data_IF_569090467476
#
_entry.id   IF_569090467476
#
_cell.length_a   1.000
_cell.length_b   1.000
_cell.length_c   1.000
_cell.angle_alpha   90.00
_cell.angle_beta   90.00
_cell.angle_gamma   90.00
#
_symmetry.space_group_name_H-M   'P 1'
#
loop_
_entity.id
_entity.type
_entity.pdbx_description
1 polymer ?
#
# COMPACT_ATOMS: atom_id res chain seq x y z
N UNK A 1 -3.56 -15.44 7.63
CA UNK A 1 -4.34 -15.99 8.06
C UNK A 1 -4.34 -15.98 9.92
N UNK A 2 -3.55 -16.82 9.93
CA UNK A 2 -2.62 -17.39 11.12
C UNK A 2 -2.27 -15.99 11.87
N UNK A 3 -1.22 -15.68 11.42
CA UNK A 3 -0.55 -14.29 11.84
C UNK A 3 -1.62 -12.92 11.95
N UNK A 4 -2.46 -12.93 10.86
CA UNK A 4 -3.58 -12.12 11.27
C UNK A 4 -4.30 -12.08 12.09
N UNK A 5 -4.79 -12.77 12.35
CA UNK A 5 -5.92 -13.37 13.64
C UNK A 5 -4.97 -13.43 15.17
N UNK A 6 -3.22 -13.49 15.21
CA UNK A 6 -3.17 -13.19 16.47
C UNK A 6 -2.50 -11.70 16.73
N UNK A 7 -2.66 -11.20 15.27
CA UNK A 7 -2.76 -9.49 15.59
C UNK A 7 -4.01 -8.80 16.05
N UNK A 8 -4.75 -9.28 15.80
CA UNK A 8 -5.77 -8.94 16.08
C UNK A 8 -6.40 -9.46 17.48
N UNK A 9 -6.15 -10.42 17.92
CA UNK A 9 -6.44 -10.94 19.24
C UNK A 9 -5.71 -10.54 20.38
N UNK A 10 -5.00 -10.99 21.16
CA UNK A 10 -4.64 -10.43 22.41
C UNK A 10 -3.13 -9.95 22.22
N UNK A 11 -2.56 -11.18 21.13
CA UNK A 11 -1.05 -12.08 21.83
C UNK A 11 -0.05 -10.87 21.05
N UNK A 12 -0.90 -9.97 20.63
CA UNK A 12 -0.15 -8.22 20.45
C UNK A 12 -0.60 -7.37 20.86
N UNK A 13 0.40 -6.80 21.30
CA UNK A 13 -0.31 -5.48 22.85
C UNK A 13 -0.52 -4.04 21.36
N UNK A 14 -1.80 -3.65 21.62
CA UNK A 14 -2.37 -2.00 21.01
C UNK A 14 -1.55 -1.70 20.51
N UNK A 15 -0.53 -1.10 20.85
CA UNK A 15 0.61 0.04 20.44
C UNK A 15 1.52 -0.60 18.99
N UNK A 16 1.38 -1.90 18.93
CA UNK A 16 2.39 -3.04 18.59
C UNK A 16 1.30 -3.63 16.89
N UNK A 17 0.12 -3.08 16.74
CA UNK A 17 -0.51 -3.66 16.06
C UNK A 17 -0.49 -3.46 14.54
N UNK A 18 -0.36 -2.17 14.36
CA UNK A 18 -0.08 -1.37 13.14
C UNK A 18 1.21 -1.49 12.36
N UNK A 19 2.33 -1.90 13.28
CA UNK A 19 3.38 -2.21 12.62
C UNK A 19 3.72 -3.62 12.66
N UNK A 20 2.92 -4.52 13.41
CA UNK A 20 2.98 -6.32 13.03
C UNK A 20 1.94 -6.82 11.89
N UNK A 21 0.87 -5.67 11.54
CA UNK A 21 0.27 -5.55 10.79
C UNK A 21 0.93 -5.42 9.29
N UNK A 22 1.32 -4.02 9.19
CA UNK A 22 2.81 -3.52 8.38
C UNK A 22 3.41 -4.94 7.63
N UNK A 23 3.75 -5.56 9.02
CA UNK A 23 5.27 -6.67 8.80
C UNK A 23 4.76 -7.82 7.55
N UNK A 24 2.78 -7.67 7.87
CA UNK A 24 2.63 -8.79 7.18
C UNK A 24 2.09 -8.27 5.11
N UNK A 25 2.55 -7.63 5.01
CA UNK A 25 2.33 -6.91 3.47
C UNK A 25 3.80 -6.24 2.44
N UNK A 26 4.59 -6.13 3.60
CA UNK A 26 5.71 -4.86 3.24
C UNK A 26 7.19 -6.06 2.54
N UNK A 27 7.08 -6.36 3.09
CA UNK A 27 8.20 -7.91 2.50
C UNK A 27 7.90 -8.54 1.24
N UNK A 28 6.42 -9.31 1.09
CA UNK A 28 5.82 -9.32 0.06
C UNK A 28 4.87 -8.77 -0.83
N UNK A 29 5.31 -8.04 -2.38
CA UNK A 29 3.94 -8.42 -2.37
C UNK A 29 2.91 -8.95 -3.02
N UNK A 30 3.24 -10.14 -3.23
CA UNK A 30 2.74 -11.09 -3.24
C UNK A 30 1.52 -11.34 -1.86
N UNK A 31 1.63 -10.74 -1.07
CA UNK A 31 1.02 -10.52 0.47
C UNK A 31 -0.50 -9.32 0.18
N UNK A 32 -0.01 -8.84 -0.75
CA UNK A 32 -0.62 -7.55 -0.79
C UNK A 32 -2.61 -7.42 -0.80
N UNK A 33 -2.75 -8.58 -1.88
CA UNK A 33 -3.89 -8.93 -2.22
C UNK A 33 -4.70 -9.91 -0.96
N UNK A 34 -4.05 -10.80 -0.23
CA UNK A 34 -4.69 -11.69 0.56
C UNK A 34 -4.77 -10.76 1.63
N UNK A 35 -3.87 -9.57 2.33
CA UNK A 35 -3.66 -9.16 3.66
C UNK A 35 -4.72 -8.39 3.31
N UNK A 36 -5.10 -7.28 2.13
CA UNK A 36 -6.23 -6.61 1.98
C UNK A 36 -7.67 -7.21 2.57
N UNK A 37 -7.45 -8.14 1.67
CA UNK A 37 -9.03 -8.76 1.84
C UNK A 37 -8.76 -9.00 3.45
N UNK A 38 -7.70 -9.57 4.09
CA UNK A 38 -7.99 -9.70 5.42
C UNK A 38 -9.06 -8.93 6.13
N UNK A 39 -7.62 -7.45 5.94
CA UNK A 39 -8.52 -6.28 6.73
C UNK A 39 -9.65 -5.75 6.16
N UNK A 40 -10.22 -5.78 5.10
CA UNK A 40 -11.74 -5.90 4.47
C UNK A 40 -12.59 -6.82 4.72
N UNK A 41 -12.39 -7.29 5.25
CA UNK A 41 -13.18 -8.64 5.61
C UNK A 41 -13.65 -8.45 6.89
N UNK A 42 -12.73 -7.94 7.98
CA UNK A 42 -12.57 -8.18 9.28
C UNK A 42 -12.43 -6.27 9.78
N UNK A 43 -12.97 -5.86 9.35
CA UNK A 43 -13.20 -4.16 9.90
C UNK A 43 -13.42 -3.83 11.19
N UNK A 44 -14.46 -4.46 11.27
CA UNK A 44 -15.58 -4.44 12.66
C UNK A 44 -14.01 -4.94 13.78
N UNK A 45 -14.14 -6.02 13.75
CA UNK A 45 -12.85 -6.56 14.28
C UNK A 45 -11.60 -6.04 14.69
N UNK A 46 -11.11 -5.41 13.71
CA UNK A 46 -9.73 -4.39 13.10
C UNK A 46 -10.23 -3.20 14.05
N UNK A 47 -11.06 -2.48 14.18
CA UNK A 47 -11.58 -1.21 14.79
C UNK A 47 -11.63 -1.46 16.18
N UNK A 48 -12.66 -2.93 16.57
CA UNK A 48 -12.17 -3.30 18.10
C UNK A 48 -10.50 -3.49 18.36
N UNK A 49 -9.91 -3.77 17.87
CA UNK A 49 -8.41 -4.04 18.34
C UNK A 49 -7.48 -2.84 18.18
N UNK A 50 -7.98 -1.97 17.14
CA UNK A 50 -6.78 -0.76 16.73
C UNK A 50 -7.60 0.32 17.58
N UNK A 51 -9.45 0.16 17.45
CA UNK A 51 -9.57 1.23 18.75
C UNK A 51 -10.53 2.12 18.04
N UNK A 52 -10.32 2.68 16.44
CA UNK A 52 -11.16 3.62 15.64
C UNK A 52 -11.05 2.95 14.45
N UNK A 53 -12.18 3.69 13.51
CA UNK A 53 -12.44 3.42 12.08
C UNK A 53 -11.15 4.33 11.24
N UNK A 54 -10.33 5.48 11.98
CA UNK A 54 -9.53 6.12 11.69
C UNK A 54 -8.55 5.20 11.41
N UNK A 55 -7.86 4.38 12.75
CA UNK A 55 -6.69 3.34 12.37
C UNK A 55 -7.03 2.49 11.63
N UNK A 56 -8.31 2.00 11.34
CA UNK A 56 -8.53 1.30 10.34
C UNK A 56 -8.43 1.91 8.76
N UNK A 57 -8.26 2.55 8.98
CA UNK A 57 -8.70 3.59 7.03
C UNK A 57 -7.22 3.97 7.23
N UNK A 58 -5.73 4.01 8.19
CA UNK A 58 -4.46 4.58 8.04
C UNK A 58 -4.13 2.90 7.44
N UNK A 59 -4.13 1.83 8.26
CA UNK A 59 -4.37 0.34 7.94
C UNK A 59 -4.12 0.34 6.30
N UNK A 60 -5.66 0.53 5.94
CA UNK A 60 -6.48 0.46 4.23
C UNK A 60 -5.23 1.44 3.50
N UNK A 61 -5.21 2.78 3.80
CA UNK A 61 -4.35 3.07 3.06
C UNK A 61 -2.86 2.87 2.85
N UNK A 62 -2.38 2.42 4.00
CA UNK A 62 -1.08 1.64 3.75
C UNK A 62 -0.49 0.57 3.05
N UNK A 63 -1.63 -0.06 2.63
CA UNK A 63 -1.76 -1.13 1.72
C UNK A 63 -1.93 -1.16 0.51
N UNK A 64 -2.79 0.05 0.26
CA UNK A 64 -3.37 0.55 -0.87
C UNK A 64 -1.77 1.23 -1.60
N UNK A 65 -1.20 2.02 -0.46
CA UNK A 65 -0.15 2.67 -1.26
C UNK A 65 0.82 1.95 -1.70
N UNK A 66 0.65 0.26 -2.12
CA UNK A 66 1.43 -0.43 -2.40
C UNK A 66 0.98 -1.15 -3.76
N UNK A 67 -0.29 -0.37 -4.03
CA UNK A 67 -0.68 -0.96 -5.08
C UNK A 67 -0.67 -1.02 -6.52
N UNK A 68 -0.17 -1.64 -7.52
CA UNK A 68 0.19 -1.73 -8.83
C UNK A 68 -0.35 -2.13 -9.99
N UNK A 69 -1.92 -2.31 -9.76
CA UNK A 69 -3.04 -2.69 -11.03
C UNK A 69 -3.97 -2.45 -10.89
N UNK A 70 -5.13 -2.27 -12.15
CA UNK A 70 -6.46 -1.43 -11.49
C UNK A 70 -7.46 -2.36 -11.07
N UNK A 71 -7.27 -3.61 -11.10
CA UNK A 71 -8.18 -4.56 -9.83
C UNK A 71 -7.77 -4.66 -8.76
N UNK A 72 -6.72 -4.14 -8.28
CA UNK A 72 -6.49 -3.61 -6.84
C UNK A 72 -7.32 -2.17 -6.20
N UNK A 73 -7.04 -0.99 -7.46
CA UNK A 73 -7.80 -0.03 -7.40
C UNK A 73 -9.34 0.08 -7.45
N UNK A 74 -9.94 -0.73 -8.25
CA UNK A 74 -11.52 -1.25 -8.49
C UNK A 74 -11.96 -2.19 -7.32
N UNK A 75 -10.93 -2.90 -6.08
CA UNK A 75 -11.08 -3.46 -5.31
C UNK A 75 -11.33 -2.56 -4.46
N UNK A 76 -10.28 -1.01 -3.84
CA UNK A 76 -10.40 -0.29 -3.27
C UNK A 76 -11.66 0.87 -2.82
N UNK A 77 -12.14 0.83 -4.51
CA UNK A 77 -13.41 1.91 -4.86
C UNK A 77 -14.50 0.77 -4.20
N UNK A 78 -14.81 -0.15 -4.80
CA UNK A 78 -15.93 -0.98 -4.41
C UNK A 78 -16.10 -0.87 -2.99
N UNK A 79 -14.96 -1.06 -2.30
CA UNK A 79 -14.65 -1.34 -0.38
C UNK A 79 -15.44 0.33 0.11
N UNK A 80 -14.50 1.16 -0.53
CA UNK A 80 -14.29 2.61 0.20
C UNK A 80 -16.29 3.01 0.09
N UNK A 81 -16.74 2.65 -1.41
CA UNK A 81 -17.96 3.17 -1.67
C UNK A 81 -19.13 2.57 -0.48
N UNK A 82 -18.83 0.99 -0.50
CA UNK A 82 -19.51 0.15 0.73
C UNK A 82 -19.74 0.76 1.70
N UNK A 83 -18.70 1.12 2.52
CA UNK A 83 -18.33 1.66 3.69
C UNK A 83 -18.38 2.95 3.71
N UNK A 84 -18.60 3.83 3.15
CA UNK A 84 -18.45 5.16 3.36
C UNK A 84 -19.52 5.84 4.85
N UNK A 85 -20.56 5.35 4.98
CA UNK A 85 -20.98 5.73 5.93
C UNK A 85 -20.81 5.46 7.40
N UNK A 86 -20.19 3.83 7.29
CA UNK A 86 -19.51 3.24 8.38
C UNK A 86 -18.09 3.71 8.99
N UNK A 87 -17.28 4.49 8.07
CA UNK A 87 -16.25 4.74 8.20
C UNK A 87 -16.58 6.72 9.37
N UNK A 88 -17.38 7.17 8.37
CA UNK A 88 -17.46 8.64 8.81
C UNK A 88 -16.22 9.24 8.39
N UNK A 89 -16.02 10.00 9.17
CA UNK A 89 -15.10 11.21 8.73
C UNK A 89 -13.82 10.80 8.22
N UNK A 90 -13.29 9.00 8.80
CA UNK A 90 -12.03 8.49 8.37
C UNK A 90 -12.45 8.02 7.18
N UNK A 91 -13.33 7.82 6.35
CA UNK A 91 -13.68 7.61 4.93
C UNK A 91 -12.91 8.73 3.70
N UNK A 92 -12.63 10.26 4.55
CA UNK A 92 -11.60 11.06 3.65
C UNK A 92 -10.22 10.49 3.47
N UNK A 93 -9.57 9.84 4.37
CA UNK A 93 -8.06 9.06 4.42
C UNK A 93 -8.40 7.78 3.47
N UNK A 94 -9.81 6.80 3.21
CA UNK A 94 -9.82 6.19 2.63
C UNK A 94 -9.73 6.68 0.99
N UNK A 95 -10.48 7.74 0.43
CA UNK A 95 -10.69 9.30 -0.72
C UNK A 95 -9.22 8.84 -1.06
N UNK A 96 -8.64 10.06 0.25
CA UNK A 96 -6.69 9.89 -0.54
C UNK A 96 -6.38 9.31 -0.95
N UNK A 97 -6.22 7.53 0.11
CA UNK A 97 -6.05 6.40 -0.42
C UNK A 97 -6.44 6.16 -2.32
N UNK A 98 -7.02 6.08 -2.64
CA UNK A 98 -7.99 5.89 -3.97
C UNK A 98 -6.60 7.12 -5.12
N UNK A 99 -7.38 8.12 -4.48
CA UNK A 99 -6.31 9.04 -5.59
C UNK A 99 -4.58 8.93 -5.22
N UNK A 100 -4.28 8.22 -4.57
CA UNK A 100 -2.78 8.09 -3.97
C UNK A 100 -2.57 6.62 -5.16
N UNK A 101 -3.17 5.36 -5.09
CA UNK A 101 -3.36 4.48 -6.06
C UNK A 101 -3.28 5.03 -7.50
N UNK A 102 -4.74 6.35 -7.91
CA UNK A 102 -4.51 6.63 -9.18
C UNK A 102 -3.30 6.98 -10.01
N UNK A 103 -2.80 8.00 -8.32
CA UNK A 103 -1.21 8.81 -9.27
C UNK A 103 -0.38 7.45 -9.60
N UNK A 104 -0.36 6.68 -8.81
CA UNK A 104 0.96 5.04 -8.89
C UNK A 104 0.56 4.46 -10.18
N UNK A 105 -0.54 4.25 -10.32
CA UNK A 105 -1.10 3.66 -11.63
C UNK A 105 -0.91 4.67 -12.63
N UNK A 106 -1.12 5.97 -12.91
CA UNK A 106 -1.07 7.17 -13.51
C UNK A 106 0.88 7.18 -13.98
N UNK A 107 1.29 7.58 -13.23
CA UNK A 107 3.24 7.07 -13.13
C UNK A 107 3.94 6.09 -13.32
N UNK A 108 3.01 4.72 -13.22
CA UNK A 108 3.59 3.50 -13.75
C UNK A 108 3.34 3.66 -15.50
N UNK A 109 2.41 3.71 -15.99
CA UNK A 109 2.10 3.63 -17.48
C UNK A 109 2.62 4.65 -18.19
N UNK A 110 2.67 5.29 -17.60
CA UNK A 110 3.79 7.11 -18.36
C UNK A 110 5.27 6.58 -18.23
N UNK A 111 5.63 6.36 -17.31
CA UNK A 111 6.99 5.89 -16.95
C UNK A 111 7.69 4.73 -16.74
N UNK A 112 7.54 3.53 -16.92
CA UNK A 112 7.40 2.18 -16.73
C UNK A 112 8.14 1.58 -18.34
N UNK A 113 7.60 2.55 -19.39
CA UNK A 113 8.05 1.85 -20.71
C UNK A 113 9.07 2.55 -20.99
N UNK A 114 9.44 3.84 -20.34
CA UNK A 114 10.57 4.65 -20.80
C UNK A 114 12.31 4.39 -19.63
N UNK A 115 11.67 3.48 -18.75
CA UNK A 115 12.42 3.06 -18.05
C UNK A 115 13.23 1.89 -18.46
N UNK A 116 11.95 0.93 -18.94
CA UNK A 116 12.42 -0.48 -19.48
C UNK A 116 13.10 -0.46 -20.46
N UNK A 117 12.81 0.91 -21.35
CA UNK A 117 13.39 0.99 -22.75
C UNK A 117 15.24 1.05 -22.43
N UNK A 118 15.40 2.10 -21.34
CA UNK A 118 16.59 2.66 -20.54
C UNK A 118 17.81 1.55 -20.14
N UNK A 119 16.76 0.95 -19.42
CA UNK A 119 17.38 -0.39 -19.17
C UNK A 119 18.02 -1.26 -20.50
N UNK A 120 17.21 -1.80 -20.97
CA UNK A 120 17.49 -2.44 -21.93
C UNK A 120 18.29 -2.27 -23.27
N UNK A 121 18.54 -0.28 -23.38
CA UNK A 121 19.53 0.37 -24.18
C UNK A 121 20.55 -0.31 -23.40
N UNK A 122 20.82 -0.14 -21.73
CA UNK A 122 22.27 -0.02 -20.90
C UNK A 122 22.42 -1.66 -20.36
N UNK A 123 21.87 -2.49 -20.52
CA UNK A 123 22.10 -3.77 -20.26
C UNK A 123 23.24 -4.74 -21.44
N UNK A 124 23.12 -3.78 -22.72
CA UNK A 124 23.52 -4.12 -24.05
C UNK A 124 24.89 -3.20 -24.36
N UNK A 125 24.93 -2.38 -23.38
CA UNK A 125 26.04 -1.27 -23.39
C UNK A 125 27.45 -2.14 -22.10
N UNK A 126 28.46 -2.26 -22.13
CA UNK A 126 29.31 -2.69 -20.81
C UNK A 126 29.44 -1.13 -20.05
N UNK A 127 28.63 -1.06 -19.02
CA UNK A 127 29.62 -0.08 -18.51
C UNK A 127 28.69 0.27 -16.95
N UNK A 128 29.47 0.29 -15.54
CA UNK A 128 29.47 1.06 -14.72
C UNK A 128 27.91 1.28 -13.71
N UNK A 129 27.82 0.39 -13.03
CA UNK A 129 27.16 0.35 -11.64
C UNK A 129 27.00 1.17 -10.82
N UNK A 130 27.69 2.35 -10.67
CA UNK A 130 27.72 3.47 -9.77
C UNK A 130 26.35 4.50 -10.28
N UNK A 131 25.86 4.83 -11.85
CA UNK A 131 24.77 5.50 -12.30
C UNK A 131 23.60 5.25 -11.47
N UNK A 132 23.12 3.74 -11.49
CA UNK A 132 22.00 3.16 -11.41
C UNK A 132 21.63 3.60 -9.75
N UNK A 133 22.65 3.66 -8.79
CA UNK A 133 22.57 3.49 -7.26
C UNK A 133 22.04 5.31 -7.42
N UNK A 134 22.93 6.25 -8.01
CA UNK A 134 22.65 7.47 -8.20
C UNK A 134 21.41 8.05 -8.63
N UNK A 135 20.57 7.51 -9.15
CA UNK A 135 19.53 7.96 -10.37
C UNK A 135 18.23 7.21 -9.16
N UNK A 136 18.36 6.29 -8.00
CA UNK A 136 17.57 5.32 -7.47
C UNK A 136 17.16 6.31 -6.54
N UNK A 137 18.38 7.18 -5.75
CA UNK A 137 18.61 7.81 -4.43
C UNK A 137 18.22 9.10 -5.18
N UNK A 138 18.13 9.53 -6.39
CA UNK A 138 17.82 10.81 -6.68
C UNK A 138 16.11 10.66 -6.92
N UNK A 139 15.88 9.37 -7.31
CA UNK A 139 13.98 9.43 -7.71
C UNK A 139 13.78 8.80 -6.02
N UNK A 140 14.41 8.71 -5.28
CA UNK A 140 13.59 8.16 -3.75
C UNK A 140 14.04 9.76 -2.61
N UNK A 141 14.70 10.55 -2.70
CA UNK A 141 15.10 11.77 -2.44
C UNK A 141 14.07 12.89 -2.54
N UNK A 142 13.68 12.83 -4.50
CA UNK A 142 12.51 14.11 -4.70
C UNK A 142 11.73 13.32 -4.30
N UNK A 143 10.83 12.22 -3.88
CA UNK A 143 9.64 11.71 -3.18
C UNK A 143 9.60 11.97 -1.66
N UNK A 144 10.95 11.99 -1.41
CA UNK A 144 10.69 13.17 0.29
C UNK A 144 10.85 14.27 0.42
N UNK A 145 11.10 14.66 -0.84
CA UNK A 145 11.24 16.62 -0.59
C UNK A 145 10.08 17.49 -1.53
N UNK A 146 8.89 16.75 -1.41
CA UNK A 146 7.59 17.52 -2.03
C UNK A 146 6.59 16.59 -0.72
#
# INVERSE_FOLDING_TARGET
>A
EKYFNAIVGEQVRRQDKSSALSGLYSENNENIDPVFKLVTENVEALKESLGSYASVATVISNIAARFTTEEQQKSLKAFNEKNKDTFGSAHSTLVAAEKTVAENLAWASNRLGQFKTYLDKRNGAATNTIAILTMLVCALVGRFLQ
#
